data_IF_915526506354
#
_entry.id   IF_915526506354
#
_cell.length_a   1.000
_cell.length_b   1.000
_cell.length_c   1.000
_cell.angle_alpha   90.00
_cell.angle_beta   90.00
_cell.angle_gamma   90.00
#
_symmetry.space_group_name_H-M   'P 1'
#
loop_
_entity.id
_entity.type
_entity.pdbx_description
1 polymer ?
#
# COMPACT_ATOMS: atom_id res chain seq x y z
N UNK A 1 23.68 10.45 5.19
CA UNK A 1 23.80 8.92 5.77
C UNK A 1 23.57 7.94 4.09
N UNK A 2 24.53 6.93 3.93
CA UNK A 2 23.98 6.43 2.44
C UNK A 2 22.86 5.71 3.03
N UNK A 3 22.27 4.92 1.76
CA UNK A 3 21.10 4.12 1.91
C UNK A 3 22.15 2.52 2.09
N UNK A 4 22.16 1.65 2.92
CA UNK A 4 22.78 0.60 2.58
C UNK A 4 21.73 -0.60 2.18
N UNK A 5 21.61 -0.46 0.75
CA UNK A 5 20.87 -1.74 -0.14
C UNK A 5 22.06 -2.65 -0.12
N UNK A 6 21.86 -3.73 0.54
CA UNK A 6 22.73 -4.91 -0.35
C UNK A 6 21.39 -6.06 -0.67
N UNK A 7 22.15 -6.88 -1.06
CA UNK A 7 21.48 -8.25 -2.18
C UNK A 7 21.67 -9.30 -1.90
N UNK A 8 20.64 -10.23 -2.31
CA UNK A 8 20.36 -11.55 -1.62
C UNK A 8 20.53 -12.48 -3.05
N UNK A 9 20.99 -13.45 -2.83
CA UNK A 9 21.13 -14.74 -3.63
C UNK A 9 19.85 -15.62 -3.48
N UNK A 10 19.37 -16.53 -4.13
CA UNK A 10 18.09 -16.84 -3.50
C UNK A 10 18.35 -18.11 -2.34
N UNK A 11 18.19 -17.43 -1.30
CA UNK A 11 17.22 -18.11 -0.03
C UNK A 11 15.97 -17.53 -0.02
N UNK A 12 15.01 -18.84 0.08
CA UNK A 12 13.81 -18.08 -0.20
C UNK A 12 13.79 -16.98 1.22
N UNK A 13 12.98 -16.56 0.57
CA UNK A 13 12.23 -15.62 2.04
C UNK A 13 11.43 -16.90 2.68
N UNK A 14 11.86 -16.99 4.46
CA UNK A 14 11.31 -17.37 5.31
C UNK A 14 9.85 -17.18 5.00
N UNK A 15 8.98 -18.34 5.29
CA UNK A 15 7.58 -18.50 4.44
C UNK A 15 6.67 -17.09 5.46
N UNK A 16 6.36 -16.69 4.88
CA UNK A 16 5.42 -15.17 5.05
C UNK A 16 5.95 -14.46 6.40
N UNK A 17 7.64 -13.96 6.68
CA UNK A 17 8.04 -13.09 7.34
C UNK A 17 9.10 -12.03 6.39
N UNK A 18 9.32 -11.14 7.40
CA UNK A 18 10.75 -10.57 7.01
C UNK A 18 11.95 -11.33 6.50
N UNK A 19 12.58 -10.64 5.64
CA UNK A 19 13.82 -11.33 5.26
C UNK A 19 14.68 -11.76 6.01
N UNK A 20 15.45 -12.36 6.42
CA UNK A 20 16.25 -13.31 7.11
C UNK A 20 17.77 -12.47 7.23
N UNK A 21 17.90 -11.94 6.70
CA UNK A 21 19.19 -11.21 6.76
C UNK A 21 20.18 -12.33 6.40
N UNK A 22 20.10 -13.50 5.94
CA UNK A 22 21.29 -14.40 5.27
C UNK A 22 22.05 -13.92 4.43
N UNK A 23 22.29 -13.09 3.31
CA UNK A 23 23.06 -11.95 2.71
C UNK A 23 23.51 -10.77 2.83
N UNK A 24 23.15 -10.29 4.04
CA UNK A 24 23.24 -9.12 4.40
C UNK A 24 24.63 -8.19 5.03
N UNK A 25 25.47 -9.63 5.12
CA UNK A 25 26.99 -9.54 5.28
C UNK A 25 27.77 -9.71 3.97
N UNK A 26 27.18 -9.98 2.95
CA UNK A 26 28.17 -10.49 1.76
C UNK A 26 27.87 -9.48 0.67
N UNK A 27 29.52 -9.23 0.37
CA UNK A 27 29.65 -8.19 -0.72
C UNK A 27 29.99 -8.63 -1.78
N UNK A 28 28.11 -8.38 -2.59
CA UNK A 28 27.74 -8.86 -4.10
C UNK A 28 28.26 -7.53 -4.35
N UNK A 29 28.69 -7.91 -5.94
CA UNK A 29 28.40 -6.90 -7.08
C UNK A 29 27.28 -6.26 -7.66
N UNK A 30 26.90 -5.03 -7.93
CA UNK A 30 25.39 -4.22 -7.79
C UNK A 30 25.09 -4.89 -9.81
N UNK A 31 25.74 -4.77 -10.51
CA UNK A 31 25.43 -5.75 -11.62
C UNK A 31 25.36 -7.16 -11.89
N UNK A 32 25.47 -7.82 -10.85
CA UNK A 32 25.42 -9.44 -10.79
C UNK A 32 24.02 -9.66 -11.45
N UNK A 33 23.80 -10.19 -12.27
CA UNK A 33 22.33 -10.86 -12.52
C UNK A 33 21.92 -12.00 -11.68
N UNK A 34 20.63 -11.63 -11.81
CA UNK A 34 19.99 -12.44 -10.80
C UNK A 34 19.75 -12.14 -9.29
N UNK A 35 20.38 -11.06 -8.77
CA UNK A 35 20.28 -10.85 -7.41
C UNK A 35 19.11 -9.33 -7.47
N UNK A 36 18.48 -9.70 -5.97
CA UNK A 36 17.54 -8.69 -5.93
C UNK A 36 18.49 -7.65 -5.08
N UNK A 37 18.33 -6.19 -5.14
CA UNK A 37 18.57 -5.17 -4.09
C UNK A 37 17.24 -5.12 -2.64
N UNK A 38 18.01 -5.02 -1.62
CA UNK A 38 17.07 -5.01 -0.57
C UNK A 38 17.59 -3.49 0.16
N UNK A 39 16.87 -2.37 0.59
CA UNK A 39 16.88 -1.83 1.74
C UNK A 39 17.11 -2.24 2.68
N UNK A 40 18.43 -1.87 3.37
CA UNK A 40 18.94 -1.81 5.16
C UNK A 40 18.14 -1.06 5.79
N UNK A 41 17.29 -1.77 6.60
CA UNK A 41 16.29 -0.74 7.46
C UNK A 41 17.05 -1.28 8.90
N UNK A 42 17.49 -0.25 9.38
CA UNK A 42 18.03 -0.15 10.79
C UNK A 42 16.90 -0.69 12.11
N UNK A 43 17.01 -1.59 12.59
CA UNK A 43 16.35 -2.38 14.33
C UNK A 43 15.83 -1.23 14.89
N UNK A 44 14.97 -0.96 15.03
CA UNK A 44 14.01 -0.37 16.08
C UNK A 44 13.40 0.74 15.38
N UNK A 45 13.83 0.71 13.62
CA UNK A 45 12.71 1.46 12.83
C UNK A 45 11.23 1.76 12.75
N UNK A 46 10.90 2.71 13.13
CA UNK A 46 9.33 2.97 12.97
C UNK A 46 9.01 3.98 12.69
N UNK A 47 8.00 3.92 11.67
CA UNK A 47 7.61 5.01 10.62
C UNK A 47 6.16 5.80 11.50
N UNK A 48 5.59 6.68 11.32
CA UNK A 48 4.77 7.58 11.80
C UNK A 48 4.46 8.73 10.60
N UNK A 49 2.93 8.66 10.38
CA UNK A 49 2.09 9.66 10.03
C UNK A 49 1.07 9.89 10.25
N UNK A 50 0.27 11.30 9.64
CA UNK A 50 -1.36 11.56 10.12
C UNK A 50 -2.13 10.63 9.05
N UNK A 51 -2.87 9.72 9.22
CA UNK A 51 -3.52 9.03 8.16
C UNK A 51 -4.91 9.91 8.32
N UNK A 52 -6.01 10.37 7.28
CA UNK A 52 -7.36 11.36 7.36
C UNK A 52 -8.41 10.10 7.51
N UNK A 53 -8.33 9.52 7.49
CA UNK A 53 -9.60 8.30 7.79
C UNK A 53 -9.21 7.24 9.33
N UNK A 54 -7.57 7.05 9.22
CA UNK A 54 -8.07 6.11 10.36
C UNK A 54 -6.72 6.73 11.85
N UNK A 55 -6.56 8.27 11.47
CA UNK A 55 -6.16 8.93 12.83
C UNK A 55 -4.71 8.58 12.68
N UNK A 56 -4.05 8.97 13.28
CA UNK A 56 -2.39 9.10 13.41
C UNK A 56 -1.75 7.61 13.29
N UNK A 57 -1.34 7.08 12.80
CA UNK A 57 -0.71 5.62 12.75
C UNK A 57 0.96 5.96 12.90
N UNK A 58 1.39 4.38 13.34
CA UNK A 58 3.00 4.16 13.66
C UNK A 58 2.63 2.47 12.83
N UNK A 59 4.03 2.44 12.48
CA UNK A 59 4.06 1.05 11.77
C UNK A 59 5.76 1.22 12.49
N UNK A 60 6.23 -0.49 13.14
CA UNK A 60 7.45 -0.75 13.52
C UNK A 60 7.62 -1.16 11.86
N UNK A 61 8.45 -0.33 11.27
CA UNK A 61 8.89 -1.01 9.82
C UNK A 61 10.11 -2.16 10.11
N UNK A 62 10.92 -2.03 11.10
CA UNK A 62 12.02 -2.85 10.99
C UNK A 62 11.14 -4.57 11.14
N UNK A 63 10.43 -4.26 12.03
CA UNK A 63 9.61 -5.68 12.72
C UNK A 63 8.63 -6.04 11.43
N UNK A 64 7.85 -5.18 10.84
CA UNK A 64 6.24 -5.35 9.91
C UNK A 64 7.27 -6.15 8.56
N UNK A 65 8.34 -5.18 8.36
CA UNK A 65 8.86 -5.73 6.65
C UNK A 65 10.47 -5.77 7.02
N UNK A 66 10.76 -5.41 7.83
CA UNK A 66 12.22 -5.42 7.62
C UNK A 66 12.83 -4.97 6.43
N UNK A 67 14.00 -5.89 6.05
CA UNK A 67 15.27 -5.43 4.54
C UNK A 67 13.87 -5.77 3.65
N UNK A 68 13.18 -4.71 2.93
CA UNK A 68 12.28 -4.94 1.94
C UNK A 68 13.21 -4.87 0.52
N UNK A 69 12.48 -5.40 -0.69
CA UNK A 69 12.59 -5.66 -2.02
C UNK A 69 13.14 -4.00 -2.66
N UNK A 70 13.90 -3.52 -3.16
CA UNK A 70 13.88 -2.63 -3.61
C UNK A 70 14.06 -2.03 -5.12
N UNK A 71 14.58 -3.24 -5.84
CA UNK A 71 14.92 -3.98 -7.10
C UNK A 71 14.75 -5.29 -7.21
N UNK A 72 14.17 -5.88 -8.11
CA UNK A 72 13.85 -7.23 -8.42
C UNK A 72 14.88 -8.36 -9.03
N UNK A 73 15.11 -9.50 -9.32
CA UNK A 73 16.13 -9.96 -9.47
C UNK A 73 16.12 -9.69 -10.61
N UNK A 74 15.09 -9.86 -11.33
CA UNK A 74 14.93 -9.36 -13.10
C UNK A 74 15.08 -7.69 -13.54
N UNK A 75 15.51 -7.58 -12.47
CA UNK A 75 16.49 -6.02 -12.53
C UNK A 75 15.50 -4.96 -12.64
N UNK A 76 14.28 -5.40 -12.44
CA UNK A 76 12.63 -4.05 -12.25
C UNK A 76 12.49 -3.61 -11.09
N UNK A 77 12.56 -2.39 -10.79
CA UNK A 77 12.44 -1.42 -9.87
C UNK A 77 10.83 -2.37 -8.59
N UNK A 78 11.20 -2.53 -7.61
CA UNK A 78 10.20 -3.19 -6.88
C UNK A 78 8.98 -1.93 -6.38
N UNK A 79 7.58 -2.15 -6.02
CA UNK A 79 6.59 -1.18 -5.54
C UNK A 79 7.06 -0.55 -4.65
N UNK A 80 7.63 -0.50 -3.87
CA UNK A 80 8.19 0.41 -3.15
C UNK A 80 8.69 1.71 -3.39
N UNK A 81 9.60 1.38 -4.51
CA UNK A 81 10.52 2.53 -5.26
C UNK A 81 9.93 2.86 -6.39
N UNK A 82 8.90 1.99 -7.35
CA UNK A 82 8.22 2.51 -8.70
C UNK A 82 7.18 3.44 -7.81
N UNK A 83 6.46 3.40 -6.82
CA UNK A 83 5.15 4.01 -6.34
C UNK A 83 5.63 5.21 -6.54
N UNK A 84 7.23 5.63 -5.61
CA UNK A 84 7.15 6.80 -5.12
C UNK A 84 8.01 7.66 -6.04
N UNK A 85 8.25 6.95 -6.86
CA UNK A 85 8.99 7.84 -8.08
C UNK A 85 7.95 8.29 -9.08
N UNK A 86 6.57 7.67 -9.40
CA UNK A 86 5.60 7.34 -10.25
C UNK A 86 4.62 8.51 -9.61
N UNK A 87 4.13 8.71 -8.18
CA UNK A 87 3.88 9.40 -7.66
C UNK A 87 4.51 11.02 -7.47
N UNK A 88 5.20 10.84 -7.51
CA UNK A 88 6.28 12.41 -7.46
C UNK A 88 6.27 13.08 -8.93
N UNK A 89 6.45 12.26 -9.44
CA UNK A 89 6.40 12.48 -11.31
C UNK A 89 5.24 13.05 -11.51
N UNK A 90 4.42 12.39 -11.11
CA UNK A 90 2.86 12.97 -11.10
C UNK A 90 2.13 14.26 -10.66
N UNK A 91 3.12 14.75 -9.46
CA UNK A 91 2.37 15.59 -8.55
C UNK A 91 1.83 14.85 -8.05
N UNK A 92 1.12 13.77 -7.28
CA UNK A 92 0.46 13.00 -6.14
C UNK A 92 0.90 13.56 -5.10
N UNK A 93 0.39 14.45 -4.46
CA UNK A 93 0.09 15.06 -3.19
C UNK A 93 -1.36 14.30 -2.01
N UNK A 94 -2.10 13.62 -2.37
CA UNK A 94 -3.12 12.84 -1.86
C UNK A 94 -3.28 11.84 -2.17
N UNK A 95 -3.29 10.45 -1.19
CA UNK A 95 -2.87 8.88 -1.62
C UNK A 95 -3.77 8.42 -1.00
N UNK A 96 -5.20 7.90 -1.39
CA UNK A 96 -6.49 7.30 -1.49
C UNK A 96 -6.03 5.76 -1.39
N UNK A 97 -6.28 4.66 -0.30
CA UNK A 97 -5.62 3.56 -0.63
C UNK A 97 -6.16 2.06 0.77
N UNK A 98 -6.12 1.00 0.31
CA UNK A 98 -6.87 0.03 0.97
C UNK A 98 -5.66 -0.25 2.77
N UNK A 99 -6.20 0.25 3.63
CA UNK A 99 -5.08 -0.38 4.90
C UNK A 99 -4.48 -1.45 4.88
N UNK A 100 -4.74 -2.61 4.31
CA UNK A 100 -3.57 -3.28 4.10
C UNK A 100 -2.24 -2.78 3.50
N UNK A 101 -2.31 -1.80 2.91
CA UNK A 101 -0.97 -1.23 2.35
C UNK A 101 -0.56 -0.41 3.41
N UNK A 102 -0.75 0.22 4.60
CA UNK A 102 0.12 0.39 5.66
C UNK A 102 1.55 0.47 5.58
N UNK A 103 2.00 -0.88 5.53
CA UNK A 103 3.28 -1.59 5.92
C UNK A 103 3.88 -0.81 4.81
N UNK A 104 3.23 -0.63 3.52
CA UNK A 104 3.89 -0.10 2.17
C UNK A 104 4.57 1.52 2.39
N UNK A 105 3.11 1.98 3.30
CA UNK A 105 2.94 3.27 3.41
C UNK A 105 4.80 4.28 4.18
N UNK A 106 4.41 3.03 5.31
CA UNK A 106 5.75 3.16 6.13
C UNK A 106 7.39 3.06 5.11
N UNK A 107 7.48 2.11 4.20
CA UNK A 107 8.81 1.71 3.87
C UNK A 107 8.65 2.87 2.80
N UNK A 108 7.87 3.57 1.99
CA UNK A 108 7.89 4.37 0.73
C UNK A 108 8.25 5.60 1.67
N UNK A 109 7.43 5.97 2.54
CA UNK A 109 7.65 7.57 3.83
C UNK A 109 9.52 7.25 3.98
N UNK A 110 9.67 6.15 4.20
CA UNK A 110 11.03 5.78 4.74
C UNK A 110 12.19 5.99 3.68
N UNK A 111 11.67 5.40 2.56
CA UNK A 111 12.44 5.45 1.19
C UNK A 111 12.70 7.08 0.98
N UNK A 112 11.48 7.53 0.80
CA UNK A 112 11.67 9.04 0.48
C UNK A 112 11.80 9.73 1.25
N UNK A 113 12.73 9.72 2.69
CA UNK A 113 13.52 10.72 3.58
C UNK A 113 14.85 10.74 3.41
N UNK A 114 15.51 9.23 2.59
CA UNK A 114 16.67 9.12 2.31
C UNK A 114 17.07 9.68 1.07
N UNK A 115 15.98 9.53 0.55
CA UNK A 115 16.21 10.16 -1.16
C UNK A 115 15.88 11.95 -1.55
N UNK A 116 17.23 12.78 -1.28
CA UNK A 116 16.51 14.16 -1.29
C UNK A 116 16.20 14.88 -2.29
N UNK A 117 16.08 14.28 -3.19
CA UNK A 117 15.12 14.76 -4.82
C UNK A 117 13.74 14.28 -4.68
N UNK A 118 13.18 13.28 -3.40
CA UNK A 118 12.01 13.01 -3.30
C UNK A 118 11.62 13.24 -1.91
N UNK A 119 11.95 14.12 -1.09
CA UNK A 119 11.27 15.02 -0.36
C UNK A 119 9.79 15.55 -0.32
N UNK A 120 9.10 15.85 -1.31
CA UNK A 120 7.92 15.97 -1.60
C UNK A 120 6.88 14.67 -1.29
N UNK A 121 7.27 13.94 -1.67
CA UNK A 121 6.53 12.48 -1.37
C UNK A 121 6.12 12.31 0.31
N UNK A 122 7.42 12.93 1.16
CA UNK A 122 6.71 12.75 2.62
C UNK A 122 6.20 13.48 3.20
N UNK A 123 5.59 14.81 2.18
CA UNK A 123 4.42 15.71 2.22
C UNK A 123 3.02 15.03 1.90
N UNK A 124 3.34 14.04 1.23
CA UNK A 124 2.06 13.59 1.07
C UNK A 124 0.78 13.17 2.06
N UNK A 125 -0.26 13.67 1.93
CA UNK A 125 -1.46 13.17 2.49
C UNK A 125 -2.02 11.40 2.49
N UNK A 126 -2.31 11.22 3.45
CA UNK A 126 -2.53 9.59 3.47
C UNK A 126 -4.15 9.36 3.69
N UNK A 127 -5.05 8.24 3.06
CA UNK A 127 -6.15 7.76 3.39
C UNK A 127 -6.01 6.81 3.67
N UNK A 128 -6.09 5.71 4.69
CA UNK A 128 -6.29 4.43 4.54
C UNK A 128 -8.22 3.83 4.60
N UNK A 129 -8.47 3.45 3.73
CA UNK A 129 -9.76 3.05 3.82
C UNK A 129 -9.81 1.51 3.84
N UNK A 130 -11.10 1.67 4.99
CA UNK A 130 -11.11 -0.11 5.09
C UNK A 130 -11.04 -1.21 3.98
N UNK A 131 -10.80 -2.35 4.40
CA UNK A 131 -11.07 -3.45 3.63
C UNK A 131 -12.66 -3.87 3.48
N UNK A 132 -12.80 -4.63 2.25
CA UNK A 132 -14.43 -4.87 2.31
C UNK A 132 -14.33 -5.92 2.35
N UNK A 133 -15.36 -6.82 3.42
CA UNK A 133 -15.44 -7.81 3.92
C UNK A 133 -16.84 -8.54 3.40
N UNK A 134 -17.18 -9.41 3.34
CA UNK A 134 -17.85 -10.38 3.09
C UNK A 134 -19.04 -10.71 3.95
N UNK A 135 -19.97 -11.37 3.71
CA UNK A 135 -21.34 -11.70 4.91
C UNK A 135 -20.58 -12.47 5.95
N UNK A 136 -19.91 -13.19 5.69
CA UNK A 136 -18.63 -14.19 6.91
C UNK A 136 -17.54 -13.10 8.07
N UNK A 137 -17.32 -12.01 7.54
CA UNK A 137 -16.64 -10.85 7.99
C UNK A 137 -14.91 -11.46 7.09
N UNK A 138 -14.81 -11.78 6.27
CA UNK A 138 -13.26 -12.11 5.59
C UNK A 138 -13.37 -10.94 4.13
N UNK A 139 -12.09 -11.23 4.85
CA UNK A 139 -11.34 -9.91 3.59
C UNK A 139 -11.34 -10.40 2.19
N UNK A 140 -12.52 -9.25 1.76
CA UNK A 140 -12.85 -9.98 -0.14
C UNK A 140 -11.28 -9.96 -0.84
N UNK A 141 -10.78 -10.94 -1.10
CA UNK A 141 -10.31 -11.31 -2.09
C UNK A 141 -9.94 -12.08 -3.36
N UNK A 142 -9.11 -11.16 -4.73
CA UNK A 142 -9.51 -11.57 -5.96
C UNK A 142 -9.07 -13.13 -6.03
N UNK A 143 -8.40 -13.75 -4.83
CA UNK A 143 -8.34 -15.32 -5.11
C UNK A 143 -8.98 -15.91 -4.42
N UNK A 144 -9.87 -15.14 -3.32
CA UNK A 144 -11.14 -16.36 -3.02
C UNK A 144 -12.13 -15.89 -3.75
N UNK A 145 -12.32 -14.87 -4.77
CA UNK A 145 -13.37 -15.28 -5.43
C UNK A 145 -13.39 -16.50 -6.43
N UNK A 146 -14.84 -16.90 -5.94
CA UNK A 146 -15.08 -18.27 -6.57
C UNK A 146 -15.76 -17.74 -8.14
N UNK A 147 -15.41 -18.52 -9.12
CA UNK A 147 -16.12 -17.94 -10.26
C UNK A 147 -17.57 -17.29 -10.37
N UNK A 148 -18.39 -17.53 -9.04
CA UNK A 148 -19.69 -16.75 -8.77
C UNK A 148 -19.19 -15.44 -8.57
N UNK A 149 -18.78 -14.97 -8.06
CA UNK A 149 -18.19 -13.48 -7.44
C UNK A 149 -17.60 -12.72 -8.50
N UNK A 150 -17.72 -13.36 -9.94
CA UNK A 150 -17.23 -12.65 -11.37
C UNK A 150 -19.18 -12.23 -11.38
N UNK A 151 -20.00 -12.73 -10.50
CA UNK A 151 -21.51 -12.61 -10.73
C UNK A 151 -21.91 -11.40 -10.42
N UNK A 152 -21.43 -10.85 -9.75
CA UNK A 152 -21.94 -9.36 -9.38
C UNK A 152 -21.93 -8.41 -10.32
N UNK A 153 -21.06 -8.00 -11.23
CA UNK A 153 -20.69 -7.28 -11.80
C UNK A 153 -20.95 -7.75 -13.31
N UNK A 154 -21.19 -9.60 -13.51
CA UNK A 154 -22.02 -9.93 -14.32
C UNK A 154 -23.48 -10.04 -14.89
N UNK A 155 -23.73 -9.89 -13.43
CA UNK A 155 -25.44 -9.52 -13.21
C UNK A 155 -25.70 -8.50 -12.51
N UNK A 156 -24.55 -7.41 -12.34
CA UNK A 156 -25.14 -6.16 -12.20
C UNK A 156 -25.71 -4.95 -13.44
N UNK A 157 -26.66 -5.21 -13.82
CA UNK A 157 -27.28 -4.66 -14.77
C UNK A 157 -27.25 -3.16 -14.78
N UNK A 158 -26.66 -2.25 -13.82
CA UNK A 158 -27.24 -1.22 -13.25
C UNK A 158 -25.92 -0.91 -12.46
N UNK A 159 -25.33 0.42 -12.64
CA UNK A 159 -24.56 0.73 -11.63
C UNK A 159 -25.31 1.36 -10.17
N UNK A 160 -26.40 1.23 -10.46
CA UNK A 160 -26.68 1.57 -8.37
C UNK A 160 -26.34 0.48 -7.68
N UNK A 161 -25.60 -0.60 -7.76
CA UNK A 161 -25.08 -1.81 -7.20
C UNK A 161 -23.82 -1.22 -6.58
N UNK A 162 -23.07 -0.66 -7.23
CA UNK A 162 -22.27 0.02 -6.96
C UNK A 162 -22.22 1.03 -5.87
N UNK A 163 -23.23 2.08 -6.31
CA UNK A 163 -23.79 3.27 -5.65
C UNK A 163 -24.37 2.93 -4.45
N UNK A 164 -25.10 2.08 -4.29
CA UNK A 164 -25.61 0.87 -2.55
C UNK A 164 -24.30 0.67 -2.07
N UNK A 165 -23.73 -0.37 -2.48
CA UNK A 165 -22.30 -0.81 -2.09
C UNK A 165 -21.73 0.50 -1.32
N UNK A 166 -21.36 1.39 -2.45
CA UNK A 166 -20.45 2.78 -1.49
C UNK A 166 -21.43 3.36 -0.64
N UNK A 167 -22.86 3.36 -0.89
CA UNK A 167 -23.20 4.63 0.55
C UNK A 167 -23.60 3.48 1.84
N UNK A 168 -24.04 1.69 1.77
CA UNK A 168 -23.92 0.89 2.47
C UNK A 168 -22.26 1.51 3.61
N UNK A 169 -21.06 0.88 2.60
CA UNK A 169 -19.69 1.33 2.89
C UNK A 169 -19.60 2.59 4.14
N UNK A 170 -19.95 3.46 3.47
CA UNK A 170 -19.85 4.92 4.74
C UNK A 170 -21.02 5.11 5.31
N UNK A 171 -21.94 4.14 5.67
CA UNK A 171 -23.19 4.47 6.28
C UNK A 171 -24.09 5.08 6.48
N UNK A 172 -24.05 5.44 4.94
CA UNK A 172 -25.18 6.66 4.26
C UNK A 172 -26.38 6.16 3.78
N UNK A 173 -27.53 7.05 4.32
CA UNK A 173 -28.84 6.22 4.34
C UNK A 173 -29.35 5.58 3.17
N UNK A 174 -30.74 4.71 3.38
CA UNK A 174 -30.47 3.33 2.08
C UNK A 174 -31.06 4.07 0.74
N UNK A 175 -31.39 5.25 0.85
CA UNK A 175 -31.60 5.84 -0.66
C UNK A 175 -30.46 6.76 -0.95
N UNK A 176 -29.14 6.75 -0.38
CA UNK A 176 -28.18 7.30 -1.27
C UNK A 176 -28.19 6.76 -2.56
N UNK A 177 -27.74 4.95 -2.62
CA UNK A 177 -27.74 4.82 -3.67
C UNK A 177 -27.84 4.70 -4.82
N UNK A 178 -29.32 5.11 -4.88
CA UNK A 178 -30.32 5.09 -5.94
C UNK A 178 -29.38 5.71 -7.24
N UNK A 179 -28.68 6.60 -7.44
CA UNK A 179 -28.20 7.09 -8.40
C UNK A 179 -26.96 7.93 -7.74
N UNK A 180 -26.14 8.10 -8.90
CA UNK A 180 -24.47 8.83 -8.75
C UNK A 180 -24.88 10.45 -8.16
N UNK A 181 -26.24 10.86 -7.93
CA UNK A 181 -26.57 12.36 -7.93
C UNK A 181 -26.82 12.26 -6.40
N UNK A 182 -27.77 11.59 -5.69
CA UNK A 182 -27.76 11.10 -4.36
C UNK A 182 -26.94 10.26 -3.70
N UNK A 183 -26.10 9.93 -3.80
CA UNK A 183 -24.92 8.98 -3.53
C UNK A 183 -24.12 10.88 -2.75
N UNK A 184 -24.03 10.86 -4.06
CA UNK A 184 -22.71 12.59 -4.28
C UNK A 184 -23.82 13.67 -2.93
N UNK A 185 -24.99 13.88 -3.13
CA UNK A 185 -25.43 14.84 -2.13
C UNK A 185 -25.14 13.87 -0.53
N UNK A 186 -25.63 12.78 -0.24
CA UNK A 186 -25.44 12.19 1.30
C UNK A 186 -23.96 12.81 1.35
N UNK A 187 -23.08 12.06 0.62
CA UNK A 187 -21.48 12.83 1.35
C UNK A 187 -21.73 13.84 1.57
N UNK A 188 -20.95 13.75 3.20
CA UNK A 188 -20.43 15.37 3.99
C UNK A 188 -19.26 15.65 3.05
N UNK A 189 -20.30 17.75 3.14
CA UNK A 189 -19.47 18.63 2.31
C UNK A 189 -18.22 19.23 2.91
N UNK A 190 -17.59 18.70 4.20
CA UNK A 190 -16.56 19.49 4.72
C UNK A 190 -15.98 18.20 4.51
N UNK A 191 -14.04 18.11 4.13
CA UNK A 191 -13.46 17.90 4.45
C UNK A 191 -13.12 17.56 6.01
N UNK A 192 -12.96 16.33 7.10
CA UNK A 192 -12.48 16.23 8.02
C UNK A 192 -10.89 17.56 8.46
N UNK A 193 -11.70 18.12 8.82
CA UNK A 193 -10.58 19.62 9.74
C UNK A 193 -9.57 18.42 10.48
#
# INVERSE_FOLDING_TARGET
>A
MPLLAHRTWPAPAAPGGPYSGTCAGLELPLGAPGLAWRARVPPATAIAWPDLAQGPQLVALAEELGDFVVRKKDGVAAYQVASVLDDQRLGVNFIVRGQDLRASTAAQLWLAGWLPAHAGFTQTRFLHHGLLLDDTGQKLSKSTQTSQQRGMLAEATAPQVVYRAVAALLGLPAGAGESLATLRAALPTSAPS
#
